data_IF_677955731233
#
_entry.id   IF_677955731233
#
_cell.length_a   1.000
_cell.length_b   1.000
_cell.length_c   1.000
_cell.angle_alpha   90.00
_cell.angle_beta   90.00
_cell.angle_gamma   90.00
#
_symmetry.space_group_name_H-M   'P 1'
#
loop_
_entity.id
_entity.type
_entity.pdbx_description
1 polymer ?
#
# COMPACT_ATOMS: atom_id res chain seq x y z
N UNK A 1 -72.19 45.34 51.39
CA UNK A 1 -73.44 44.66 51.67
C UNK A 1 -73.73 45.37 50.17
N UNK A 2 -74.25 44.56 49.27
CA UNK A 2 -75.10 44.81 47.75
C UNK A 2 -75.59 43.47 47.40
N UNK A 3 -76.56 43.18 46.64
CA UNK A 3 -77.32 41.66 46.92
C UNK A 3 -76.93 41.24 45.91
N UNK A 4 -77.09 39.75 45.87
CA UNK A 4 -77.19 38.69 44.48
C UNK A 4 -78.63 38.44 44.57
N UNK A 5 -79.21 39.04 42.90
CA UNK A 5 -80.20 38.00 42.64
C UNK A 5 -80.64 37.54 41.27
N UNK A 6 -81.08 36.15 41.64
CA UNK A 6 -81.75 35.02 40.04
C UNK A 6 -80.77 35.06 39.09
N UNK A 7 -80.98 34.09 38.50
CA UNK A 7 -82.16 32.46 37.94
C UNK A 7 -81.79 31.74 37.35
N UNK A 8 -82.12 30.07 36.94
CA UNK A 8 -82.87 29.66 37.28
C UNK A 8 -82.38 28.15 37.27
N UNK A 9 -84.35 27.68 37.46
CA UNK A 9 -83.82 25.79 37.33
C UNK A 9 -83.57 25.32 35.68
N UNK A 10 -84.17 24.07 35.68
CA UNK A 10 -83.48 22.72 36.27
C UNK A 10 -83.16 22.00 34.90
N UNK A 11 -82.39 20.75 35.39
CA UNK A 11 -81.59 19.49 35.07
C UNK A 11 -82.21 18.31 34.00
N UNK A 12 -81.48 17.63 33.46
CA UNK A 12 -81.43 16.34 32.78
C UNK A 12 -81.36 16.77 30.90
N UNK A 13 -79.95 16.08 30.33
CA UNK A 13 -79.34 14.81 31.18
C UNK A 13 -78.07 14.57 29.81
N UNK A 14 -76.99 14.45 30.18
CA UNK A 14 -75.95 14.21 29.26
C UNK A 14 -74.69 13.21 30.20
N UNK A 15 -74.05 12.25 29.46
CA UNK A 15 -73.75 10.62 30.06
C UNK A 15 -71.91 11.28 30.76
N UNK A 16 -71.83 10.78 31.22
CA UNK A 16 -70.13 10.78 32.14
C UNK A 16 -69.39 9.09 31.39
N UNK A 17 -68.75 9.52 30.88
CA UNK A 17 -67.53 8.33 30.99
C UNK A 17 -66.50 8.93 30.85
N UNK A 18 -65.57 8.66 32.08
CA UNK A 18 -64.18 9.14 32.57
C UNK A 18 -62.96 8.71 31.87
N UNK A 19 -62.07 8.87 32.03
CA UNK A 19 -60.95 9.69 30.70
C UNK A 19 -59.95 8.59 30.34
N UNK A 20 -60.00 8.20 28.99
CA UNK A 20 -58.69 7.29 29.41
C UNK A 20 -57.23 7.48 29.62
N UNK A 21 -56.63 6.97 30.57
CA UNK A 21 -55.06 6.83 31.13
C UNK A 21 -54.28 7.19 29.76
N UNK A 22 -53.35 8.18 29.56
CA UNK A 22 -52.32 8.73 28.52
C UNK A 22 -51.61 7.36 28.78
N UNK A 23 -50.75 7.10 27.80
CA UNK A 23 -49.51 6.27 27.45
C UNK A 23 -48.22 7.19 27.71
N UNK A 24 -47.49 6.03 28.02
CA UNK A 24 -46.13 7.16 28.56
C UNK A 24 -45.56 6.97 27.08
N UNK A 25 -44.13 7.96 26.91
CA UNK A 25 -43.76 7.53 25.35
C UNK A 25 -42.76 6.90 25.48
N UNK A 26 -42.51 6.33 24.50
CA UNK A 26 -41.45 5.14 23.92
C UNK A 26 -40.00 5.10 23.75
N UNK A 27 -39.09 4.06 24.40
CA UNK A 27 -37.83 4.54 24.25
C UNK A 27 -37.17 4.28 22.80
N UNK A 28 -36.69 5.22 22.23
CA UNK A 28 -35.82 5.05 20.98
C UNK A 28 -35.09 3.79 20.68
N UNK A 29 -34.39 3.47 21.50
CA UNK A 29 -33.39 2.49 21.36
C UNK A 29 -34.11 0.48 21.32
N UNK A 30 -35.09 0.79 21.26
CA UNK A 30 -35.81 -0.96 21.63
C UNK A 30 -35.31 -1.61 20.31
N UNK A 31 -34.60 -3.24 20.07
CA UNK A 31 -34.49 -3.72 19.25
C UNK A 31 -35.71 -4.28 18.50
N UNK A 32 -35.71 -3.86 17.08
CA UNK A 32 -36.48 -3.95 16.08
C UNK A 32 -36.48 -5.45 15.63
N UNK A 33 -37.58 -6.69 16.04
CA UNK A 33 -38.73 -7.60 15.33
C UNK A 33 -38.35 -8.02 13.99
N UNK A 34 -38.03 -8.68 13.13
CA UNK A 34 -38.24 -8.81 12.16
C UNK A 34 -39.21 -9.32 11.92
N UNK A 35 -40.68 -9.25 10.89
CA UNK A 35 -41.91 -9.76 10.31
C UNK A 35 -41.44 -11.00 10.07
N UNK A 36 -42.66 -11.60 11.04
CA UNK A 36 -42.28 -13.36 10.62
C UNK A 36 -43.53 -13.58 9.35
N UNK A 37 -42.92 -14.04 8.27
CA UNK A 37 -43.42 -14.53 6.82
C UNK A 37 -44.56 -15.81 7.43
N UNK A 38 -45.56 -15.63 6.86
CA UNK A 38 -46.07 -16.78 6.89
C UNK A 38 -45.68 -18.22 6.00
N UNK A 39 -46.08 -19.57 6.91
CA UNK A 39 -45.71 -20.83 5.83
C UNK A 39 -45.96 -21.00 4.42
N UNK A 40 -45.83 -21.06 3.35
CA UNK A 40 -46.73 -21.67 2.04
C UNK A 40 -47.12 -23.15 2.28
N UNK A 41 -47.49 -23.84 1.46
CA UNK A 41 -48.25 -24.99 1.50
C UNK A 41 -46.82 -26.53 0.84
N UNK A 42 -46.82 -27.16 1.76
CA UNK A 42 -45.89 -28.44 1.45
C UNK A 42 -45.78 -29.13 0.31
N UNK A 43 -44.63 -28.76 -0.19
CA UNK A 43 -44.36 -30.19 -1.53
C UNK A 43 -43.43 -31.50 -1.27
N UNK A 44 -44.24 -32.39 -1.87
CA UNK A 44 -43.93 -33.97 -1.32
C UNK A 44 -42.26 -34.26 -1.36
N UNK A 45 -41.85 -34.95 -0.74
CA UNK A 45 -40.43 -35.49 -1.13
C UNK A 45 -40.52 -36.70 -2.36
N UNK A 46 -39.73 -37.16 -3.18
CA UNK A 46 -39.22 -38.13 -3.94
C UNK A 46 -37.54 -38.46 -3.84
N UNK A 47 -37.47 -39.62 -2.94
CA UNK A 47 -36.09 -39.91 -2.56
C UNK A 47 -35.55 -41.19 -4.17
N UNK A 48 -34.54 -41.26 -4.54
CA UNK A 48 -34.22 -42.18 -5.71
C UNK A 48 -32.17 -42.80 -4.85
N UNK A 49 -32.27 -43.47 -5.12
CA UNK A 49 -30.79 -44.38 -4.59
C UNK A 49 -29.92 -44.92 -5.87
N UNK A 50 -28.89 -45.72 -5.82
CA UNK A 50 -28.29 -45.89 -6.81
C UNK A 50 -28.11 -47.03 -7.59
N UNK A 51 -27.36 -46.87 -8.70
CA UNK A 51 -26.82 -47.71 -9.61
C UNK A 51 -27.28 -48.69 -10.73
N UNK A 52 -26.62 -49.95 -11.53
CA UNK A 52 -25.59 -49.50 -12.52
C UNK A 52 -25.37 -49.19 -13.75
N UNK A 53 -24.64 -49.42 -14.77
CA UNK A 53 -24.53 -49.06 -16.05
C UNK A 53 -24.89 -50.25 -16.83
N UNK A 54 -25.25 -50.82 -17.68
CA UNK A 54 -25.12 -52.18 -18.86
C UNK A 54 -23.88 -50.97 -20.22
N UNK A 55 -23.68 -52.53 -20.59
CA UNK A 55 -22.02 -52.49 -21.27
C UNK A 55 -22.29 -52.17 -22.84
N UNK A 56 -21.04 -51.87 -23.55
CA UNK A 56 -20.88 -52.41 -24.73
C UNK A 56 -20.71 -53.16 -25.69
N UNK A 57 -21.53 -53.30 -27.16
CA UNK A 57 -21.49 -54.69 -28.13
C UNK A 57 -21.04 -53.30 -29.16
N UNK A 58 -19.93 -54.49 -29.82
CA UNK A 58 -19.33 -54.29 -31.56
C UNK A 58 -20.67 -55.06 -31.94
N UNK A 59 -20.17 -54.85 -33.58
CA UNK A 59 -19.48 -56.00 -34.45
C UNK A 59 -18.79 -54.93 -35.94
N UNK A 60 -18.40 -56.15 -36.23
CA UNK A 60 -17.26 -56.11 -37.37
C UNK A 60 -17.67 -55.75 -38.51
N UNK A 61 -16.23 -55.21 -39.79
CA UNK A 61 -15.74 -55.20 -40.65
C UNK A 61 -17.06 -55.24 -42.22
N UNK A 62 -16.13 -54.75 -43.47
CA UNK A 62 -15.68 -54.71 -44.35
C UNK A 62 -15.37 -53.45 -45.68
N UNK A 63 -14.83 -53.88 -46.08
CA UNK A 63 -14.05 -53.47 -48.07
C UNK A 63 -13.82 -52.26 -47.91
N UNK A 64 -12.79 -52.10 -48.75
CA UNK A 64 -12.30 -50.53 -49.44
C UNK A 64 -12.44 -51.09 -50.96
N UNK A 65 -11.61 -50.32 -52.23
CA UNK A 65 -10.79 -49.30 -51.45
C UNK A 65 -11.01 -47.96 -52.64
N UNK A 66 -9.98 -47.39 -53.07
CA UNK A 66 -9.47 -46.81 -54.42
C UNK A 66 -10.11 -45.27 -54.53
N UNK A 67 -8.87 -44.39 -54.71
CA UNK A 67 -9.53 -42.82 -55.61
C UNK A 67 -8.49 -42.07 -54.46
N UNK A 68 -7.38 -41.52 -55.85
CA UNK A 68 -6.48 -40.18 -55.28
C UNK A 68 -7.08 -38.54 -55.78
N UNK A 69 -6.99 -37.95 -54.95
CA UNK A 69 -7.88 -36.62 -55.00
C UNK A 69 -6.92 -35.38 -56.03
N UNK A 70 -8.17 -34.94 -56.65
CA UNK A 70 -8.20 -33.38 -57.74
C UNK A 70 -8.70 -32.39 -57.43
N UNK A 71 -8.10 -30.94 -57.88
CA UNK A 71 -7.02 -30.26 -57.09
C UNK A 71 -8.34 -28.67 -57.13
N UNK A 72 -7.37 -28.00 -56.31
CA UNK A 72 -7.50 -26.23 -56.44
C UNK A 72 -7.44 -25.51 -57.34
N UNK A 73 -8.63 -24.40 -57.64
CA UNK A 73 -8.69 -22.97 -58.02
C UNK A 73 -9.95 -22.47 -58.11
N UNK A 74 -9.57 -21.10 -57.67
CA UNK A 74 -10.44 -20.21 -58.01
C UNK A 74 -11.85 -20.06 -58.89
N UNK A 75 -12.21 -18.57 -58.83
CA UNK A 75 -12.19 -17.47 -58.81
C UNK A 75 -13.44 -16.22 -58.85
N UNK A 76 -13.30 -15.03 -58.54
CA UNK A 76 -14.12 -14.21 -58.56
C UNK A 76 -14.31 -13.07 -57.89
N UNK A 77 -14.63 -12.00 -57.84
CA UNK A 77 -14.10 -10.72 -58.69
C UNK A 77 -14.01 -9.32 -58.41
N UNK A 78 -13.45 -8.31 -59.52
CA UNK A 78 -13.87 -6.83 -59.52
C UNK A 78 -13.34 -5.64 -58.22
N UNK A 79 -13.00 -4.27 -58.78
CA UNK A 79 -12.43 -4.24 -59.31
C UNK A 79 -11.48 -2.93 -59.37
N UNK A 80 -10.77 -2.07 -59.67
CA UNK A 80 -10.11 -0.75 -59.01
C UNK A 80 -9.51 0.47 -60.26
N UNK A 81 -10.09 1.22 -60.01
CA UNK A 81 -9.82 2.71 -60.28
C UNK A 81 -9.71 3.13 -61.51
N UNK A 82 -9.80 4.86 -61.85
CA UNK A 82 -8.62 5.18 -62.55
C UNK A 82 -8.13 7.00 -62.75
N UNK A 83 -7.14 6.94 -62.08
CA UNK A 83 -5.77 8.25 -62.58
C UNK A 83 -4.82 8.01 -61.94
N UNK A 84 -3.65 8.28 -62.32
CA UNK A 84 -3.34 8.43 -64.09
C UNK A 84 -2.31 8.22 -64.17
N UNK A 85 -1.14 8.75 -65.29
CA UNK A 85 0.08 7.81 -65.79
C UNK A 85 0.91 9.01 -66.57
N UNK A 86 2.15 8.40 -67.01
CA UNK A 86 3.08 7.22 -66.38
C UNK A 86 4.60 7.80 -66.60
N UNK A 87 5.81 7.12 -66.56
CA UNK A 87 6.63 6.73 -66.77
C UNK A 87 7.88 6.05 -66.05
N UNK A 88 8.82 5.42 -66.44
CA UNK A 88 8.92 4.39 -67.54
C UNK A 88 10.61 3.88 -67.33
N UNK A 89 10.68 2.68 -68.12
CA UNK A 89 12.06 1.69 -68.29
C UNK A 89 13.11 1.84 -66.97
N UNK A 90 13.45 0.28 -67.19
CA UNK A 90 13.38 -0.89 -67.87
C UNK A 90 14.28 -2.22 -66.82
N UNK A 91 14.44 -3.20 -66.83
CA UNK A 91 15.20 -4.69 -66.18
C UNK A 91 16.06 -4.98 -67.65
N UNK A 92 17.01 -5.90 -67.28
CA UNK A 92 17.26 -6.81 -67.19
C UNK A 92 18.04 -7.54 -65.97
N UNK A 93 18.26 -9.07 -66.01
CA UNK A 93 18.86 -9.89 -65.10
C UNK A 93 19.93 -10.63 -65.97
N UNK A 94 20.65 -11.64 -65.05
CA UNK A 94 21.16 -13.03 -65.22
C UNK A 94 22.91 -12.84 -65.81
N UNK A 95 23.21 -14.10 -65.59
CA UNK A 95 23.38 -15.53 -64.03
C UNK A 95 24.94 -15.57 -64.11
N UNK A 96 24.74 -17.25 -63.29
CA UNK A 96 25.78 -17.77 -63.12
C UNK A 96 26.99 -18.17 -63.37
N UNK A 97 27.86 -18.47 -62.93
CA UNK A 97 29.03 -19.23 -62.50
C UNK A 97 30.16 -20.31 -63.52
N UNK A 98 31.01 -20.51 -62.70
CA UNK A 98 32.16 -21.74 -62.97
C UNK A 98 33.30 -22.28 -64.17
N UNK A 99 34.13 -22.69 -64.33
CA UNK A 99 35.28 -23.02 -62.76
C UNK A 99 36.35 -23.26 -63.68
N UNK A 100 37.66 -23.64 -62.56
CA UNK A 100 39.16 -24.31 -62.86
C UNK A 100 40.12 -23.74 -63.37
N UNK A 101 41.21 -23.12 -62.55
CA UNK A 101 42.26 -23.72 -62.95
C UNK A 101 43.28 -23.18 -61.79
N UNK A 102 44.88 -24.25 -61.43
CA UNK A 102 45.61 -23.29 -60.07
C UNK A 102 47.19 -23.91 -61.07
N UNK A 103 47.72 -23.82 -59.84
CA UNK A 103 48.67 -22.78 -59.45
C UNK A 103 50.38 -22.71 -59.98
N UNK A 104 51.64 -22.04 -59.16
CA UNK A 104 51.58 -21.33 -57.54
C UNK A 104 52.62 -20.28 -57.78
N UNK A 105 53.04 -19.28 -56.79
CA UNK A 105 53.65 -19.77 -55.35
C UNK A 105 53.73 -18.48 -54.69
N UNK A 106 53.47 -18.72 -53.67
CA UNK A 106 54.25 -17.67 -52.13
C UNK A 106 53.69 -16.49 -52.25
N UNK A 107 53.37 -15.79 -50.75
CA UNK A 107 53.81 -16.43 -49.48
C UNK A 107 52.90 -15.56 -48.25
N UNK A 108 52.79 -15.89 -46.94
CA UNK A 108 51.72 -16.10 -46.29
C UNK A 108 50.84 -15.41 -44.87
N UNK A 109 50.04 -16.12 -44.72
CA UNK A 109 49.38 -16.17 -43.29
C UNK A 109 48.83 -14.69 -42.91
N UNK A 110 47.16 -14.95 -43.47
CA UNK A 110 46.56 -14.69 -41.99
C UNK A 110 45.11 -15.15 -41.59
N UNK A 111 45.00 -14.67 -40.44
CA UNK A 111 43.23 -15.54 -39.60
C UNK A 111 42.41 -14.84 -38.96
N UNK A 112 41.36 -14.78 -39.45
CA UNK A 112 40.22 -14.72 -38.71
C UNK A 112 39.78 -13.69 -36.63
N UNK A 113 39.11 -13.07 -37.08
CA UNK A 113 38.50 -12.71 -35.91
C UNK A 113 37.43 -13.53 -35.21
N UNK A 114 37.37 -13.81 -34.15
CA UNK A 114 36.19 -14.49 -33.25
C UNK A 114 35.81 -13.05 -31.71
N UNK A 115 34.85 -13.40 -31.16
CA UNK A 115 34.77 -12.12 -30.78
C UNK A 115 35.39 -12.32 -29.13
N UNK A 116 36.12 -11.74 -28.68
CA UNK A 116 37.27 -11.98 -27.24
C UNK A 116 36.34 -11.50 -26.20
N UNK A 117 36.30 -12.35 -25.54
CA UNK A 117 35.60 -12.06 -23.71
C UNK A 117 36.96 -11.68 -22.93
N UNK A 118 36.85 -10.86 -22.39
CA UNK A 118 37.73 -10.34 -21.42
C UNK A 118 36.95 -9.97 -19.60
N UNK A 119 37.46 -10.46 -18.85
CA UNK A 119 38.97 -10.68 -18.61
C UNK A 119 39.01 -10.79 -17.41
N UNK A 120 39.66 -11.34 -16.29
CA UNK A 120 39.97 -10.94 -14.75
C UNK A 120 41.51 -9.91 -15.05
N UNK A 121 41.52 -9.01 -13.65
CA UNK A 121 42.83 -8.64 -13.21
C UNK A 121 43.49 -9.47 -12.42
N UNK A 122 44.99 -9.74 -12.07
CA UNK A 122 46.01 -10.32 -11.90
C UNK A 122 46.55 -10.54 -10.58
N UNK A 123 47.02 -11.92 -10.01
CA UNK A 123 47.73 -11.51 -8.71
C UNK A 123 49.24 -11.49 -8.36
N UNK A 124 48.63 -11.43 -7.27
CA UNK A 124 50.47 -11.15 -6.41
C UNK A 124 50.48 -9.75 -5.33
N UNK A 125 51.36 -10.03 -4.21
CA UNK A 125 51.86 -11.00 -3.73
C UNK A 125 51.03 -11.40 -2.08
N UNK A 126 51.85 -12.42 -1.85
CA UNK A 126 51.53 -12.95 -0.08
C UNK A 126 51.66 -11.72 1.11
N UNK A 127 51.29 -12.06 2.08
CA UNK A 127 52.30 -11.47 3.06
C UNK A 127 51.13 -10.97 4.37
N UNK A 128 50.83 -12.16 5.71
CA UNK A 128 50.33 -11.88 6.93
C UNK A 128 49.36 -11.49 7.48
N UNK A 129 48.96 -12.34 8.73
CA UNK A 129 48.27 -12.40 9.42
C UNK A 129 48.38 -11.04 10.97
N UNK A 130 46.80 -10.93 10.57
CA UNK A 130 46.32 -10.62 12.32
C UNK A 130 45.23 -9.67 12.15
N UNK A 131 43.99 -9.67 12.52
CA UNK A 131 44.06 -10.12 14.14
C UNK A 131 43.05 -8.35 14.79
N UNK A 132 42.15 -8.49 14.74
CA UNK A 132 40.98 -7.25 14.87
C UNK A 132 40.79 -7.55 16.39
N UNK A 133 41.72 -6.86 17.13
CA UNK A 133 41.74 -6.69 18.74
C UNK A 133 43.04 -6.19 18.61
N UNK A 134 43.46 -4.85 18.93
CA UNK A 134 44.28 -4.54 19.94
C UNK A 134 44.77 -2.94 20.16
N UNK A 135 44.07 -1.98 20.96
CA UNK A 135 44.07 -0.27 20.89
C UNK A 135 44.55 -0.05 22.12
N UNK A 136 45.87 0.20 22.29
CA UNK A 136 46.26 0.68 23.36
C UNK A 136 46.02 2.29 23.74
N UNK A 137 46.52 2.63 24.56
CA UNK A 137 45.66 4.55 25.04
C UNK A 137 46.95 5.04 24.96
N UNK A 138 46.61 6.50 24.60
CA UNK A 138 47.95 7.34 24.60
C UNK A 138 48.23 7.89 25.90
N UNK A 139 49.47 8.50 25.92
CA UNK A 139 50.06 8.86 26.93
C UNK A 139 50.73 10.00 26.04
N UNK A 140 51.42 11.21 27.06
CA UNK A 140 51.43 12.50 27.33
C UNK A 140 52.95 12.85 26.41
N UNK A 141 53.32 13.84 25.65
CA UNK A 141 54.71 14.24 25.27
C UNK A 141 54.93 15.07 24.30
N UNK A 142 54.95 16.67 24.44
CA UNK A 142 55.64 17.67 23.95
C UNK A 142 55.77 17.71 22.57
N UNK A 143 55.61 19.67 22.03
CA UNK A 143 56.04 20.18 20.74
C UNK A 143 57.12 20.75 20.50
N UNK A 144 57.41 21.45 19.41
CA UNK A 144 57.26 22.45 18.47
C UNK A 144 56.65 22.50 17.50
N UNK A 145 56.41 23.48 16.70
CA UNK A 145 56.41 24.98 17.24
C UNK A 145 56.60 26.21 15.95
N UNK A 146 54.77 27.18 15.94
CA UNK A 146 54.85 27.54 15.37
C UNK A 146 54.84 28.24 13.49
N UNK A 147 53.93 28.02 13.06
CA UNK A 147 53.73 29.32 11.98
C UNK A 147 52.28 29.28 11.54
N UNK A 148 51.12 30.56 11.32
CA UNK A 148 50.11 30.43 10.56
C UNK A 148 50.43 31.83 10.26
N UNK A 149 49.27 32.41 9.20
CA UNK A 149 48.09 32.23 8.74
C UNK A 149 46.86 31.99 7.95
N UNK A 150 45.61 32.60 8.18
CA UNK A 150 44.49 32.35 7.83
C UNK A 150 43.73 30.99 7.73
N UNK A 151 42.28 30.71 7.50
CA UNK A 151 41.21 32.09 8.52
C UNK A 151 39.92 32.05 8.47
N UNK A 152 39.38 31.91 9.90
CA UNK A 152 37.99 32.50 9.99
C UNK A 152 37.15 30.95 10.55
N UNK A 153 35.89 31.36 11.29
CA UNK A 153 35.94 31.24 12.53
C UNK A 153 35.13 30.64 13.09
N UNK A 154 35.25 30.82 14.90
CA UNK A 154 34.71 29.40 15.81
C UNK A 154 33.21 30.89 16.29
N UNK A 155 32.86 29.10 17.21
CA UNK A 155 31.64 29.46 18.10
C UNK A 155 31.63 30.61 19.21
N UNK A 156 30.95 31.35 19.14
CA UNK A 156 31.65 32.77 20.16
C UNK A 156 31.55 32.53 21.75
N UNK A 157 31.16 31.39 22.21
CA UNK A 157 30.68 30.98 23.97
C UNK A 157 31.95 31.25 24.66
N UNK A 158 33.36 30.78 24.01
CA UNK A 158 34.48 31.10 24.86
C UNK A 158 35.34 31.93 25.45
N UNK A 159 34.70 33.34 26.13
CA UNK A 159 35.15 34.46 26.51
C UNK A 159 34.82 34.92 27.69
N UNK A 160 35.98 34.99 28.25
CA UNK A 160 35.71 34.74 29.94
C UNK A 160 35.80 36.81 30.03
N UNK A 161 35.19 37.24 31.37
CA UNK A 161 34.91 38.40 32.00
C UNK A 161 36.11 39.13 32.04
N UNK A 162 36.14 40.82 31.56
CA UNK A 162 37.20 41.58 31.91
C UNK A 162 37.09 42.42 30.97
N UNK A 163 36.46 43.55 31.89
CA UNK A 163 36.81 45.13 31.64
C UNK A 163 37.20 45.50 29.90
N UNK A 164 35.19 46.32 29.33
CA UNK A 164 35.78 47.52 28.91
C UNK A 164 34.59 48.63 28.83
N UNK A 165 34.84 49.85 29.61
CA UNK A 165 34.29 51.22 29.70
C UNK A 165 33.20 51.02 29.02
N UNK A 166 32.31 52.31 30.42
CA UNK A 166 31.28 52.83 29.51
C UNK A 166 30.88 53.12 28.48
N UNK A 167 29.56 53.07 28.09
CA UNK A 167 28.91 54.43 27.03
C UNK A 167 27.44 54.47 27.91
N UNK A 168 27.52 55.89 27.70
CA UNK A 168 25.85 56.19 28.10
C UNK A 168 24.83 56.00 27.24
N UNK A 169 23.50 55.73 28.44
CA UNK A 169 22.23 55.32 27.68
C UNK A 169 21.91 56.70 26.44
N UNK A 170 21.48 56.32 24.85
CA UNK A 170 21.13 57.14 24.06
C UNK A 170 19.45 56.93 24.47
N UNK A 171 19.25 58.45 24.44
CA UNK A 171 18.14 58.34 25.25
C UNK A 171 16.87 59.00 24.26
N UNK A 172 16.84 58.11 23.03
CA UNK A 172 15.98 58.33 21.89
C UNK A 172 14.72 56.54 21.99
N UNK A 173 13.66 57.45 21.96
CA UNK A 173 12.48 56.19 21.90
C UNK A 173 11.90 55.70 21.04
N UNK A 174 12.18 54.51 20.91
CA UNK A 174 12.25 53.40 19.87
C UNK A 174 10.72 53.14 19.73
N UNK A 175 9.95 53.70 18.01
CA UNK A 175 8.21 53.29 17.87
C UNK A 175 8.09 52.52 18.87
N UNK A 176 6.89 52.24 19.41
CA UNK A 176 6.35 50.94 19.74
C UNK A 176 5.66 50.18 18.77
N UNK A 177 6.34 49.44 18.63
CA UNK A 177 5.68 47.86 17.84
C UNK A 177 4.04 47.21 18.51
N UNK A 178 3.54 47.07 17.14
CA UNK A 178 2.02 46.86 18.40
C UNK A 178 2.42 45.30 18.91
N UNK A 179 2.36 45.04 19.64
CA UNK A 179 2.09 43.64 20.37
C UNK A 179 1.68 42.96 19.36
N UNK A 180 2.42 42.02 18.38
CA UNK A 180 1.65 40.74 18.24
C UNK A 180 1.91 39.87 19.49
N UNK A 181 0.65 39.33 19.76
CA UNK A 181 0.76 38.13 20.95
C UNK A 181 1.45 37.11 20.67
N UNK A 182 2.32 36.57 21.66
CA UNK A 182 2.95 35.77 21.65
C UNK A 182 1.93 34.15 21.50
N UNK A 183 1.62 33.86 19.98
CA UNK A 183 0.79 32.96 20.35
C UNK A 183 1.51 31.23 20.28
N UNK A 184 3.36 31.47 20.61
CA UNK A 184 4.07 30.31 21.07
C UNK A 184 4.13 30.06 22.22
N UNK A 185 3.52 31.07 23.39
CA UNK A 185 3.01 30.80 25.06
C UNK A 185 1.59 30.07 25.12
N UNK A 186 0.92 30.23 24.78
CA UNK A 186 -0.44 29.41 24.91
C UNK A 186 -0.25 28.09 25.63
N UNK A 187 0.24 27.87 26.66
CA UNK A 187 0.37 26.47 27.11
C UNK A 187 -0.71 26.11 27.21
N UNK A 188 -1.37 24.72 27.26
CA UNK A 188 -2.45 24.42 26.84
C UNK A 188 -3.65 24.47 27.80
N UNK A 189 -4.88 25.10 27.73
CA UNK A 189 -6.08 25.48 28.92
C UNK A 189 -6.69 24.56 29.00
N UNK A 190 -6.95 23.82 29.96
CA UNK A 190 -7.46 22.94 30.55
C UNK A 190 -8.05 21.63 29.40
N UNK A 191 -7.09 20.70 28.55
CA UNK A 191 -7.32 19.85 28.25
C UNK A 191 -7.61 20.21 26.62
N UNK A 192 -8.11 21.07 26.06
CA UNK A 192 -8.34 21.23 25.10
C UNK A 192 -6.94 20.63 23.97
N UNK A 193 -7.88 20.67 22.65
CA UNK A 193 -6.97 19.59 21.69
C UNK A 193 -7.04 20.72 20.44
N UNK A 194 -5.60 20.36 19.85
CA UNK A 194 -6.13 21.30 18.71
C UNK A 194 -6.96 20.72 17.53
N UNK A 195 -8.52 21.51 16.89
CA UNK A 195 -8.94 21.24 16.25
C UNK A 195 -8.82 19.58 15.03
N UNK A 196 -7.81 20.15 14.44
CA UNK A 196 -7.31 18.98 13.47
C UNK A 196 -7.08 18.07 13.52
N UNK A 197 -6.69 17.51 15.10
CA UNK A 197 -6.89 16.42 16.07
C UNK A 197 -8.34 15.54 16.32
N UNK A 198 -9.04 16.65 16.70
CA UNK A 198 -10.26 16.56 17.58
C UNK A 198 -10.91 15.62 16.18
N UNK A 199 -10.95 16.60 15.02
CA UNK A 199 -11.76 15.93 14.31
C UNK A 199 -11.22 14.80 13.58
N UNK A 200 -9.93 14.17 13.64
CA UNK A 200 -9.43 12.91 13.13
C UNK A 200 -9.70 12.00 14.31
N UNK A 201 -9.92 12.36 15.30
CA UNK A 201 -10.12 11.13 16.35
C UNK A 201 -11.62 11.06 16.35
N UNK A 202 -12.13 12.06 16.20
CA UNK A 202 -13.80 11.75 15.91
C UNK A 202 -14.13 10.87 14.92
N UNK A 203 -12.91 10.65 14.32
CA UNK A 203 -13.36 9.90 12.74
C UNK A 203 -14.08 10.66 11.71
N UNK A 204 -13.89 12.08 11.59
CA UNK A 204 -14.63 13.07 10.48
C UNK A 204 -13.54 12.52 9.36
N UNK A 205 -12.22 12.87 9.55
CA UNK A 205 -11.22 13.16 8.67
C UNK A 205 -9.99 12.98 9.17
N UNK A 206 -8.74 12.24 8.29
CA UNK A 206 -7.66 12.38 8.76
C UNK A 206 -7.17 14.69 9.22
N UNK A 207 -6.09 14.13 9.75
CA UNK A 207 -5.61 15.77 10.41
C UNK A 207 -5.27 16.52 8.97
N UNK A 208 -4.75 16.28 8.18
CA UNK A 208 -4.79 16.95 6.97
C UNK A 208 -5.75 17.25 6.10
N UNK A 209 -6.66 16.49 6.04
CA UNK A 209 -7.96 16.84 5.11
C UNK A 209 -8.83 17.97 5.94
N UNK A 210 -8.67 17.92 7.79
CA UNK A 210 -9.22 18.88 8.32
C UNK A 210 -8.21 19.91 8.21
N UNK A 211 -7.27 20.35 8.41
CA UNK A 211 -6.48 21.38 8.49
C UNK A 211 -7.49 22.68 6.58
N UNK A 212 -7.27 21.13 5.69
CA UNK A 212 -7.87 21.87 4.19
C UNK A 212 -9.23 21.98 4.30
N UNK A 213 -10.18 21.26 5.13
CA UNK A 213 -11.45 22.06 5.35
C UNK A 213 -11.71 22.86 6.27
N UNK A 214 -11.10 23.42 7.10
CA UNK A 214 -10.91 24.13 7.88
C UNK A 214 -10.63 25.65 7.56
N UNK A 215 -9.45 25.41 6.52
CA UNK A 215 -8.92 26.60 5.70
C UNK A 215 -10.09 27.07 4.37
N UNK A 216 -10.90 25.99 4.40
CA UNK A 216 -12.10 26.75 2.89
C UNK A 216 -13.21 26.62 3.75
N UNK A 217 -13.22 27.21 5.30
CA UNK A 217 -14.47 27.54 6.38
C UNK A 217 -15.57 26.03 5.95
N UNK A 218 -15.10 24.68 5.83
CA UNK A 218 -16.11 23.72 5.80
C UNK A 218 -15.97 23.18 7.18
N UNK A 219 -16.01 23.69 7.92
CA UNK A 219 -16.02 23.67 9.60
C UNK A 219 -16.58 24.57 10.30
N UNK A 220 -17.69 23.84 11.14
CA UNK A 220 -17.86 24.93 12.24
C UNK A 220 -17.49 24.33 13.68
N UNK A 221 -17.55 25.44 14.55
CA UNK A 221 -17.23 24.86 16.28
C UNK A 221 -18.56 25.60 16.46
N UNK A 222 -18.88 25.12 17.37
CA UNK A 222 -20.33 25.63 18.44
C UNK A 222 -21.04 26.32 17.74
N UNK A 223 -21.66 26.39 16.05
CA UNK A 223 -22.43 26.81 15.03
C UNK A 223 -21.15 27.76 14.28
N UNK A 224 -19.95 28.54 15.09
CA UNK A 224 -19.12 29.73 14.12
C UNK A 224 -17.71 29.11 13.16
N UNK A 225 -16.96 29.47 12.14
CA UNK A 225 -16.59 29.25 11.04
C UNK A 225 -15.02 28.83 11.96
N UNK A 226 -14.30 27.77 11.61
CA UNK A 226 -13.63 27.15 12.20
C UNK A 226 -12.31 27.92 11.77
N UNK A 227 -11.10 28.40 12.59
CA UNK A 227 -9.91 28.79 11.99
C UNK A 227 -9.08 27.83 12.24
N UNK A 228 -7.83 28.19 11.06
CA UNK A 228 -6.66 27.23 11.48
C UNK A 228 -6.12 27.01 13.36
N UNK A 229 -5.14 25.80 12.99
CA UNK A 229 -4.83 25.96 14.37
C UNK A 229 -5.43 25.76 15.71
N UNK A 230 -7.24 26.15 15.65
CA UNK A 230 -8.04 26.64 16.62
C UNK A 230 -7.85 25.38 17.44
N UNK A 231 -7.37 25.46 18.98
CA UNK A 231 -7.50 24.60 20.06
C UNK A 231 -9.37 24.73 20.40
N UNK A 232 -9.58 23.76 20.67
CA UNK A 232 -11.00 23.38 21.04
C UNK A 232 -10.99 21.89 22.58
N UNK A 233 -12.49 22.68 23.14
CA UNK A 233 -12.68 21.87 24.29
C UNK A 233 -12.51 20.28 23.87
N UNK A 234 -12.83 18.94 24.94
CA UNK A 234 -13.39 17.87 24.74
C UNK A 234 -14.99 17.21 24.78
N UNK A 235 -15.35 18.41 24.87
CA UNK A 235 -16.98 18.62 24.75
C UNK A 235 -17.53 20.00 23.43
N UNK A 236 -17.02 20.26 22.82
CA UNK A 236 -17.08 21.01 21.48
C UNK A 236 -17.59 20.57 20.48
N UNK A 237 -19.13 20.98 19.99
CA UNK A 237 -19.51 20.59 18.48
C UNK A 237 -18.66 21.07 17.43
N UNK A 238 -18.27 19.98 16.28
CA UNK A 238 -17.48 20.09 15.71
C UNK A 238 -18.33 19.49 14.28
N UNK A 239 -19.48 20.54 13.42
CA UNK A 239 -20.14 20.00 12.28
C UNK A 239 -19.33 20.81 11.49
N UNK A 240 -19.72 19.38 10.38
CA UNK A 240 -18.98 19.32 8.82
C UNK A 240 -20.17 19.61 7.80
N UNK A 241 -19.60 20.37 7.28
CA UNK A 241 -20.06 21.23 5.85
C UNK A 241 -20.82 20.13 5.15
N UNK A 242 -21.60 20.06 4.06
CA UNK A 242 -21.81 18.97 2.83
C UNK A 242 -20.73 19.17 2.02
N UNK A 243 -20.43 20.08 1.73
CA UNK A 243 -19.31 20.37 0.81
C UNK A 243 -17.87 19.43 0.89
N UNK A 244 -17.33 19.50 2.15
CA UNK A 244 -16.98 18.30 2.98
C UNK A 244 -16.93 17.36 2.74
N UNK A 245 -18.00 16.62 3.33
CA UNK A 245 -18.63 15.54 2.83
C UNK A 245 -18.34 15.04 1.34
N UNK A 246 -19.34 15.78 0.37
CA UNK A 246 -19.15 15.70 -0.93
C UNK A 246 -17.90 15.67 -1.52
N UNK A 247 -16.69 16.83 -0.96
CA UNK A 247 -15.58 15.71 -1.80
C UNK A 247 -14.83 14.74 -1.10
N UNK A 248 -15.21 14.01 0.07
CA UNK A 248 -15.23 13.03 0.63
C UNK A 248 -15.23 11.65 0.41
N UNK A 249 -16.81 11.82 -0.59
CA UNK A 249 -17.13 11.12 -1.33
C UNK A 249 -16.97 10.91 -2.62
N UNK A 250 -16.23 11.51 -3.09
CA UNK A 250 -15.06 11.54 -4.21
C UNK A 250 -14.08 10.94 -4.36
N UNK A 251 -13.66 10.48 -3.19
CA UNK A 251 -12.27 10.04 -2.85
C UNK A 251 -11.73 8.57 -3.31
N UNK A 252 -11.14 8.03 -4.00
CA UNK A 252 -10.66 6.76 -4.39
C UNK A 252 -10.29 6.02 -3.31
N UNK A 253 -10.15 4.50 -3.22
CA UNK A 253 -8.86 3.75 -2.91
C UNK A 253 -8.85 2.70 -3.70
N UNK A 254 -7.26 2.28 -3.69
CA UNK A 254 -6.85 1.84 -5.05
C UNK A 254 -5.76 0.29 -4.53
N UNK A 255 -6.28 -0.79 -4.89
CA UNK A 255 -5.33 -1.71 -4.85
C UNK A 255 -4.11 -2.00 -6.12
N UNK A 256 -3.01 -2.06 -5.60
CA UNK A 256 -1.76 -2.15 -6.29
C UNK A 256 -1.39 -3.55 -6.14
N UNK A 257 -0.79 -4.04 -7.25
CA UNK A 257 -0.27 -5.66 -7.22
C UNK A 257 1.57 -4.92 -7.54
N UNK A 258 2.25 -4.41 -6.32
CA UNK A 258 3.45 -3.52 -6.04
C UNK A 258 4.23 -4.70 -6.84
N UNK A 259 5.27 -4.04 -7.86
CA UNK A 259 6.35 -4.65 -8.51
C UNK A 259 7.50 -4.70 -7.44
N UNK A 260 8.62 -5.47 -7.71
CA UNK A 260 10.13 -5.26 -6.89
C UNK A 260 10.58 -4.45 -7.77
N UNK A 261 11.51 -3.40 -6.74
CA UNK A 261 12.36 -2.02 -7.39
C UNK A 261 11.38 -0.84 -7.26
N UNK A 262 10.37 -0.79 -7.11
CA UNK A 262 9.10 0.10 -6.70
C UNK A 262 9.41 0.68 -5.22
N UNK A 263 9.43 1.90 -5.05
CA UNK A 263 9.26 2.24 -3.56
C UNK A 263 7.76 2.48 -3.00
N UNK A 264 7.24 1.97 -1.77
CA UNK A 264 5.91 2.60 -1.75
C UNK A 264 5.63 3.78 -1.65
N UNK A 265 6.39 4.65 -1.42
CA UNK A 265 6.47 6.58 -0.51
C UNK A 265 7.19 7.24 -1.81
N UNK A 266 7.57 8.20 -1.25
CA UNK A 266 8.14 9.06 -2.45
C UNK A 266 9.55 8.53 -2.84
N UNK A 267 9.26 8.91 -4.17
CA UNK A 267 10.75 8.10 -4.87
C UNK A 267 11.97 8.65 -3.92
N UNK A 268 12.90 7.19 -3.83
CA UNK A 268 14.21 7.41 -2.94
C UNK A 268 14.95 6.48 -3.79
N UNK A 269 16.51 7.16 -3.40
CA UNK A 269 17.87 5.81 -3.97
C UNK A 269 17.21 5.42 -5.49
N UNK A 270 17.04 6.61 -6.60
CA UNK A 270 16.45 6.45 -8.03
C UNK A 270 15.62 5.74 -7.93
N UNK A 271 14.50 4.59 -7.25
CA UNK A 271 14.05 3.90 -7.76
C UNK A 271 12.81 4.75 -7.74
N UNK A 272 11.44 4.43 -8.41
CA UNK A 272 10.22 5.15 -8.58
C UNK A 272 9.46 5.18 -7.87
N UNK A 273 8.56 5.60 -7.59
CA UNK A 273 7.62 5.38 -6.48
C UNK A 273 6.38 4.74 -7.00
N UNK A 274 5.75 3.28 -6.28
CA UNK A 274 4.75 2.32 -6.84
C UNK A 274 3.10 3.42 -7.24
N UNK A 275 3.27 4.45 -6.70
CA UNK A 275 2.32 5.44 -8.05
C UNK A 275 2.64 5.72 -9.33
N UNK A 276 3.63 5.49 -9.61
CA UNK A 276 3.85 5.59 -11.01
C UNK A 276 2.88 4.63 -11.82
N UNK A 277 3.05 3.47 -11.22
CA UNK A 277 2.05 2.41 -12.07
C UNK A 277 0.46 2.67 -12.29
N UNK A 278 0.30 3.72 -11.52
CA UNK A 278 -1.25 4.06 -11.72
C UNK A 278 -2.04 4.81 -12.47
N UNK A 279 -2.55 4.12 -13.93
CA UNK A 279 -2.96 4.94 -15.21
C UNK A 279 -4.27 4.25 -15.55
N UNK A 280 -4.55 4.42 -16.58
CA UNK A 280 -5.83 3.65 -17.35
C UNK A 280 -5.04 2.77 -17.87
N UNK A 281 -4.02 2.64 -18.64
CA UNK A 281 -3.53 1.29 -19.10
C UNK A 281 -2.99 0.10 -18.40
N UNK A 282 -2.57 0.57 -17.21
CA UNK A 282 -2.53 -0.51 -16.01
C UNK A 282 -3.97 -0.81 -15.49
N UNK A 283 -4.87 -0.15 -15.29
CA UNK A 283 -6.16 -0.71 -14.62
C UNK A 283 -6.29 -1.94 -15.53
N UNK A 284 -6.51 -3.01 -14.08
CA UNK A 284 -6.99 -4.46 -14.52
C UNK A 284 -8.52 -4.13 -14.21
N UNK A 285 -8.90 -4.72 -14.98
CA UNK A 285 -10.28 -4.74 -15.35
C UNK A 285 -10.95 -5.87 -15.19
N UNK A 286 -10.63 -7.27 -14.91
CA UNK A 286 -10.47 -8.83 -14.99
C UNK A 286 -11.23 -9.49 -14.03
N UNK A 287 -11.60 -8.62 -12.40
CA UNK A 287 -11.88 -9.32 -11.58
C UNK A 287 -13.23 -9.19 -11.78
N UNK A 288 -13.87 -11.14 -11.99
CA UNK A 288 -14.81 -11.29 -11.88
C UNK A 288 -15.95 -11.23 -10.78
N UNK A 289 -15.45 -10.82 -9.61
CA UNK A 289 -15.76 -10.76 -8.84
C UNK A 289 -16.60 -9.27 -8.15
N UNK A 290 -15.72 -8.51 -8.85
CA UNK A 290 -15.64 -7.16 -8.98
C UNK A 290 -16.34 -6.48 -10.62
N UNK A 291 -17.58 -6.95 -11.26
CA UNK A 291 -17.78 -6.69 -12.37
C UNK A 291 -17.67 -4.92 -12.31
N UNK A 292 -16.34 -4.67 -13.07
CA UNK A 292 -15.91 -3.49 -13.43
C UNK A 292 -16.98 -2.17 -12.40
N UNK A 293 -16.53 -1.68 -10.93
CA UNK A 293 -16.78 -0.78 -10.43
C UNK A 293 -16.79 0.70 -11.93
N UNK A 294 -17.65 0.67 -11.73
CA UNK A 294 -18.63 1.57 -12.90
C UNK A 294 -18.01 3.17 -12.90
N UNK A 295 -17.06 3.67 -12.00
CA UNK A 295 -16.34 4.71 -12.21
C UNK A 295 -15.37 4.36 -13.42
N UNK A 296 -15.23 4.83 -13.77
CA UNK A 296 -14.49 5.87 -15.04
C UNK A 296 -13.13 5.89 -14.24
N UNK A 297 -11.98 5.84 -15.03
CA UNK A 297 -10.80 6.74 -14.50
C UNK A 297 -10.75 8.02 -14.74
N UNK A 298 -10.20 8.74 -13.70
CA UNK A 298 -9.80 10.27 -13.97
C UNK A 298 -8.68 10.45 -12.79
N UNK A 299 -7.80 11.58 -13.55
CA UNK A 299 -6.71 12.05 -13.63
C UNK A 299 -6.45 12.92 -12.10
N UNK A 300 -7.84 13.22 -11.54
CA UNK A 300 -7.63 13.43 -10.33
C UNK A 300 -7.20 12.36 -9.10
N UNK A 301 -7.90 11.18 -9.77
CA UNK A 301 -7.61 9.82 -8.82
C UNK A 301 -6.74 9.43 -8.48
N UNK A 302 -5.23 9.73 -9.26
CA UNK A 302 -3.93 10.01 -9.06
C UNK A 302 -3.06 10.82 -8.15
N UNK A 303 -3.40 11.99 -7.92
CA UNK A 303 -3.30 13.14 -7.09
C UNK A 303 -3.88 12.67 -5.24
N UNK A 304 -2.72 13.49 -4.72
CA UNK A 304 -2.78 12.69 -3.19
C UNK A 304 -2.75 11.28 -2.20
N UNK A 305 -2.61 10.72 -3.29
CA UNK A 305 -2.90 8.71 -2.80
C UNK A 305 -1.39 8.54 -2.05
N UNK A 306 -1.76 8.45 -0.74
CA UNK A 306 -1.35 7.89 0.07
C UNK A 306 -1.11 6.54 0.34
N UNK A 307 0.43 5.79 0.64
CA UNK A 307 0.72 4.20 0.80
C UNK A 307 -0.14 3.86 2.05
N UNK A 308 -1.21 3.16 2.51
CA UNK A 308 -1.85 2.20 3.53
C UNK A 308 -0.73 1.47 4.19
N UNK A 309 0.23 1.56 4.27
CA UNK A 309 1.34 0.72 5.00
C UNK A 309 2.26 0.02 3.93
N UNK A 310 3.76 0.68 3.73
CA UNK A 310 5.21 0.44 3.00
C UNK A 310 5.27 -1.25 3.15
N UNK A 311 5.44 -1.88 1.63
CA UNK A 311 6.41 -2.54 1.22
C UNK A 311 7.60 -2.22 1.06
N UNK A 312 8.66 -3.19 1.18
CA UNK A 312 9.97 -3.17 0.81
C UNK A 312 10.10 -2.77 -0.68
N UNK A 313 11.05 -2.78 -0.93
CA UNK A 313 11.83 -2.26 -2.63
C UNK A 313 12.27 -3.41 -3.37
N UNK A 314 12.57 -4.56 -2.42
CA UNK A 314 12.98 -6.02 -2.54
C UNK A 314 11.09 -6.95 -2.06
N UNK A 315 10.29 -6.00 -2.02
CA UNK A 315 9.21 -7.03 -1.78
C UNK A 315 7.98 -6.43 -2.24
N UNK A 316 7.03 -7.56 -3.19
CA UNK A 316 5.74 -7.37 -3.53
C UNK A 316 4.45 -7.76 -3.11
N UNK A 317 3.53 -8.14 -3.94
CA UNK A 317 2.26 -7.56 -3.88
C UNK A 317 0.98 -6.47 -3.17
N UNK A 318 0.20 -6.61 -1.91
CA UNK A 318 -1.21 -5.94 -2.52
C UNK A 318 -0.29 -4.84 -1.63
N UNK A 319 -0.61 -3.78 -2.13
CA UNK A 319 -0.18 -2.24 -1.74
C UNK A 319 -1.43 -1.62 -1.49
N UNK A 320 -1.65 -0.76 -0.52
CA UNK A 320 -3.28 -0.31 -1.07
C UNK A 320 -2.79 1.36 -0.81
N UNK A 321 -3.43 1.92 -1.41
CA UNK A 321 -3.18 3.65 -1.26
C UNK A 321 -4.62 4.42 -1.57
N UNK A 322 -4.61 5.35 -0.95
CA UNK A 322 -6.34 5.90 -0.96
C UNK A 322 -5.65 7.48 -1.06
N UNK A 323 -6.91 8.42 -1.25
CA UNK A 323 -7.31 9.28 -0.95
C UNK A 323 -8.10 9.84 0.40
N UNK A 324 -8.52 8.83 0.71
CA UNK A 324 -9.53 9.25 2.14
C UNK A 324 -8.44 8.74 3.73
N UNK A 325 -8.14 9.36 4.60
CA UNK A 325 -7.42 9.48 5.71
C UNK A 325 -8.37 8.68 6.72
N UNK A 326 -8.98 8.10 6.58
CA UNK A 326 -9.98 7.26 7.67
C UNK A 326 -9.80 5.87 6.95
N UNK A 327 -9.65 5.32 5.82
CA UNK A 327 -8.85 4.25 5.44
C UNK A 327 -7.23 3.98 5.50
N UNK A 328 -6.46 5.07 5.90
CA UNK A 328 -5.68 5.19 6.22
C UNK A 328 -4.75 4.69 8.03
N UNK A 329 -6.06 5.33 8.49
CA UNK A 329 -5.83 5.24 9.83
C UNK A 329 -6.49 4.10 10.34
N UNK A 330 -7.67 3.51 10.06
CA UNK A 330 -8.06 2.13 10.04
C UNK A 330 -7.00 1.21 10.06
N UNK A 331 -5.82 1.37 8.53
CA UNK A 331 -4.98 0.23 8.21
C UNK A 331 -3.72 0.42 8.64
N UNK A 332 -3.33 2.01 9.11
CA UNK A 332 -1.93 2.20 9.87
C UNK A 332 -1.87 2.61 11.16
N UNK A 333 -3.15 3.09 11.80
CA UNK A 333 -2.43 4.11 12.76
C UNK A 333 -2.06 2.98 13.83
N UNK A 334 -1.71 3.26 15.13
CA UNK A 334 -1.34 3.28 16.21
C UNK A 334 -2.03 1.92 16.76
N UNK A 335 -3.33 2.13 17.12
CA UNK A 335 -4.26 1.35 17.35
C UNK A 335 -5.09 -0.01 16.29
N UNK A 336 -4.41 0.15 15.09
CA UNK A 336 -4.66 -1.21 14.18
C UNK A 336 -4.80 -2.09 14.55
N UNK A 337 -5.66 -3.27 14.70
CA UNK A 337 -5.52 -4.46 14.57
C UNK A 337 -5.68 -5.19 13.10
N UNK A 338 -5.73 -4.48 11.91
CA UNK A 338 -5.69 -5.16 10.85
C UNK A 338 -4.69 -6.15 10.88
N UNK A 339 -4.92 -7.32 10.29
CA UNK A 339 -4.03 -8.56 9.92
C UNK A 339 -3.49 -8.23 8.57
N UNK A 340 -2.69 -9.04 8.04
CA UNK A 340 -1.79 -8.41 6.69
C UNK A 340 -0.69 -10.09 6.74
N UNK A 341 -1.12 -10.50 5.89
CA UNK A 341 -0.88 -11.64 5.37
C UNK A 341 -0.02 -12.10 4.03
N UNK A 342 1.68 -12.73 4.33
CA UNK A 342 2.52 -12.82 3.84
C UNK A 342 2.85 -13.92 3.35
N UNK A 343 2.79 -14.07 2.11
CA UNK A 343 3.97 -15.80 1.44
C UNK A 343 5.48 -15.50 1.51
N UNK A 344 6.37 -16.13 2.07
CA UNK A 344 7.53 -15.92 2.56
C UNK A 344 8.16 -17.12 2.32
N UNK A 345 9.12 -16.92 1.18
CA UNK A 345 9.83 -18.07 0.51
C UNK A 345 11.26 -17.63 0.85
N UNK A 346 12.09 -19.32 1.73
CA UNK A 346 13.40 -18.40 2.56
C UNK A 346 13.81 -19.70 1.97
N UNK A 347 15.07 -19.70 2.20
CA UNK A 347 16.75 -20.38 2.26
C UNK A 347 16.91 -20.47 4.17
N UNK A 348 17.21 -21.72 4.19
CA UNK A 348 17.73 -21.84 5.63
C UNK A 348 19.24 -21.89 6.21
N UNK A 349 19.86 -20.99 6.27
CA UNK A 349 21.33 -20.95 6.31
C UNK A 349 21.63 -20.63 7.65
N UNK A 350 22.44 -21.61 9.14
CA UNK A 350 22.64 -21.60 10.10
C UNK A 350 23.29 -20.50 10.32
N UNK A 351 25.04 -20.34 9.36
CA UNK A 351 26.01 -19.69 9.48
C UNK A 351 26.06 -18.52 8.52
N UNK A 352 24.32 -17.81 8.25
CA UNK A 352 24.08 -16.94 7.16
C UNK A 352 24.33 -17.01 6.00
N UNK A 353 24.45 -16.52 5.03
CA UNK A 353 24.02 -17.26 3.44
C UNK A 353 25.23 -17.40 2.53
N UNK A 354 26.14 -16.88 3.03
CA UNK A 354 27.47 -17.48 2.33
C UNK A 354 27.95 -17.80 3.67
N UNK A 355 27.45 -18.83 4.55
CA UNK A 355 28.19 -19.91 5.04
C UNK A 355 27.97 -20.86 4.70
N UNK A 356 28.30 -22.05 5.63
CA UNK A 356 28.18 -23.72 5.77
C UNK A 356 26.97 -24.12 5.92
N UNK A 357 25.98 -25.22 5.31
CA UNK A 357 25.21 -25.41 5.56
C UNK A 357 23.87 -24.43 4.95
N UNK A 358 23.76 -24.42 4.27
CA UNK A 358 22.88 -23.56 3.12
C UNK A 358 21.94 -24.26 3.06
N UNK A 359 20.51 -24.73 3.01
CA UNK A 359 19.84 -25.27 2.39
C UNK A 359 18.77 -24.40 1.87
N UNK A 360 18.59 -24.68 0.68
CA UNK A 360 17.92 -24.12 0.02
C UNK A 360 16.26 -25.05 -0.98
N UNK A 361 16.42 -26.23 -0.95
CA UNK A 361 15.42 -27.15 -0.82
C UNK A 361 14.93 -27.84 -0.05
N UNK A 362 13.49 -28.08 -0.22
CA UNK A 362 12.98 -29.06 1.39
C UNK A 362 13.52 -28.23 2.96
N UNK A 363 13.13 -27.25 2.74
CA UNK A 363 14.18 -26.17 3.73
C UNK A 363 12.74 -26.30 5.40
N UNK A 364 12.15 -27.09 5.24
CA UNK A 364 11.31 -27.15 6.46
C UNK A 364 11.47 -28.88 6.75
N UNK A 365 12.10 -29.26 6.49
CA UNK A 365 12.75 -30.84 6.65
C UNK A 365 13.95 -30.59 7.48
N UNK A 366 14.94 -29.40 7.49
CA UNK A 366 15.88 -28.68 7.93
C UNK A 366 15.65 -27.64 9.14
N UNK A 367 14.73 -27.12 8.65
CA UNK A 367 14.61 -25.83 9.83
C UNK A 367 13.86 -26.68 11.54
N UNK A 368 14.62 -26.41 12.38
CA UNK A 368 14.40 -26.78 13.65
C UNK A 368 12.71 -26.25 14.53
N UNK A 369 12.07 -26.92 14.77
CA UNK A 369 10.85 -27.00 15.30
C UNK A 369 10.83 -25.86 16.58
N UNK A 370 11.67 -25.82 17.40
CA UNK A 370 11.78 -24.67 18.52
C UNK A 370 11.92 -23.17 18.08
N UNK A 371 12.88 -23.48 16.60
CA UNK A 371 12.95 -22.08 16.04
C UNK A 371 11.66 -21.68 15.19
N UNK A 372 11.01 -22.66 14.68
CA UNK A 372 9.12 -21.98 14.46
C UNK A 372 8.33 -21.23 15.73
N UNK A 373 8.69 -21.72 16.27
CA UNK A 373 8.12 -21.71 17.80
C UNK A 373 8.29 -20.10 17.77
N UNK A 374 9.74 -19.78 18.00
CA UNK A 374 10.10 -18.44 17.67
C UNK A 374 9.85 -17.44 16.93
N UNK A 375 9.14 -17.64 15.91
CA UNK A 375 8.94 -17.23 14.94
C UNK A 375 7.35 -16.88 15.20
N UNK A 376 6.59 -17.45 15.74
CA UNK A 376 5.08 -17.37 16.34
C UNK A 376 5.30 -16.59 17.21
N UNK A 377 6.14 -16.35 18.48
CA UNK A 377 6.02 -15.64 19.69
C UNK A 377 7.63 -15.54 20.08
N UNK A 378 7.83 -14.47 21.09
CA UNK A 378 9.36 -14.85 22.07
C UNK A 378 10.31 -13.83 21.32
N UNK A 379 10.59 -13.49 20.11
CA UNK A 379 11.70 -12.57 19.24
C UNK A 379 11.31 -10.67 19.24
N UNK A 380 12.63 -10.20 19.62
CA UNK A 380 12.39 -9.27 19.83
C UNK A 380 13.28 -8.02 19.07
N UNK A 381 12.46 -7.06 18.18
CA UNK A 381 13.51 -6.04 17.70
C UNK A 381 13.53 -4.60 18.42
N UNK A 382 14.73 -4.42 18.26
CA UNK A 382 14.81 -2.88 18.49
C UNK A 382 14.53 -2.91 19.98
N UNK A 383 14.84 -3.78 20.96
CA UNK A 383 15.14 -4.13 21.88
C UNK A 383 13.03 -3.66 22.15
N UNK A 384 12.47 -3.80 21.29
CA UNK A 384 10.77 -4.30 21.65
C UNK A 384 10.61 -5.78 21.48
N UNK A 385 9.63 -5.95 22.23
CA UNK A 385 9.06 -7.55 22.00
C UNK A 385 7.98 -7.01 21.00
N UNK A 386 8.26 -8.28 20.25
CA UNK A 386 7.13 -8.47 18.87
C UNK A 386 5.72 -9.09 19.85
N UNK A 387 4.36 -9.06 18.59
CA UNK A 387 3.24 -9.30 18.88
C UNK A 387 3.32 -10.68 18.58
N UNK A 388 2.44 -11.48 18.87
CA UNK A 388 2.36 -12.51 18.57
C UNK A 388 1.61 -13.03 17.02
N UNK A 389 2.55 -13.86 16.50
CA UNK A 389 2.36 -13.71 15.19
C UNK A 389 1.81 -15.45 14.69
N UNK A 390 0.76 -15.56 13.86
CA UNK A 390 0.83 -16.71 12.90
C UNK A 390 1.63 -17.00 12.10
N UNK A 391 2.58 -18.31 12.20
CA UNK A 391 3.56 -18.63 10.70
C UNK A 391 3.26 -20.11 11.05
N UNK A 392 3.39 -20.75 9.58
CA UNK A 392 2.80 -21.84 9.52
C UNK A 392 3.96 -22.15 8.05
N UNK A 393 3.89 -23.12 7.94
CA UNK A 393 4.69 -23.89 6.07
C UNK A 393 3.53 -24.26 5.20
N UNK A 394 3.43 -23.12 4.32
CA UNK A 394 2.78 -23.64 3.17
C UNK A 394 3.17 -24.89 2.08
N UNK A 395 4.63 -24.63 2.34
CA UNK A 395 5.18 -25.58 1.42
C UNK A 395 6.68 -25.49 1.71
N UNK A 396 7.01 -26.72 1.49
CA UNK A 396 8.93 -27.08 2.15
C UNK A 396 9.69 -25.60 2.29
N UNK A 397 9.58 -24.73 0.95
CA UNK A 397 10.63 -23.48 0.79
C UNK A 397 9.48 -22.21 1.14
N UNK A 398 8.24 -22.14 1.65
CA UNK A 398 7.58 -20.99 1.98
C UNK A 398 6.61 -20.68 3.58
N UNK A 399 6.77 -20.33 3.91
CA UNK A 399 5.98 -19.52 5.02
C UNK A 399 4.69 -19.03 4.58
N UNK A 400 3.50 -19.48 5.33
CA UNK A 400 2.99 -18.30 5.62
C UNK A 400 2.59 -16.81 7.43
N UNK A 401 2.64 -15.65 7.17
CA UNK A 401 2.93 -15.15 8.13
C UNK A 401 2.04 -14.31 8.21
N UNK A 402 0.73 -14.34 9.61
CA UNK A 402 -0.35 -13.31 9.39
C UNK A 402 0.28 -12.72 10.87
N UNK A 403 0.32 -11.23 10.64
CA UNK A 403 0.74 -9.95 11.48
C UNK A 403 -0.27 -9.10 11.86
N UNK A 404 -0.60 -8.51 12.81
CA UNK A 404 -1.20 -7.14 13.53
C UNK A 404 -0.14 -5.93 13.49
N UNK A 405 1.01 -5.65 13.53
CA UNK A 405 2.04 -5.13 13.54
C UNK A 405 2.90 -5.18 12.39
N UNK A 406 3.65 -4.44 12.24
CA UNK A 406 4.51 -3.81 11.16
C UNK A 406 5.76 -3.40 11.05
N UNK A 407 6.79 -3.73 12.28
CA UNK A 407 8.31 -2.59 12.58
C UNK A 407 8.59 -2.73 11.06
N UNK A 408 9.85 -1.85 10.61
CA UNK A 408 10.80 -1.55 10.01
C UNK A 408 11.76 -2.99 9.67
N UNK A 409 11.01 -3.46 8.70
CA UNK A 409 11.58 -4.76 7.54
C UNK A 409 10.95 -6.07 8.78
N UNK A 410 10.06 -6.30 9.34
CA UNK A 410 10.19 -6.86 10.84
C UNK A 410 9.92 -8.12 10.17
N UNK A 411 9.10 -9.15 9.18
CA UNK A 411 9.50 -10.34 9.05
C UNK A 411 11.08 -10.91 8.63
N UNK A 412 11.47 -9.72 7.41
CA UNK A 412 12.83 -10.53 7.36
C UNK A 412 13.68 -10.84 8.73
N UNK A 413 13.96 -9.67 9.66
CA UNK A 413 14.72 -9.29 10.51
C UNK A 413 14.15 -10.51 11.86
N UNK A 414 12.77 -11.10 11.28
CA UNK A 414 12.62 -12.14 12.27
C UNK A 414 13.36 -13.51 12.09
N UNK A 415 13.21 -13.74 10.57
CA UNK A 415 13.87 -14.67 9.96
C UNK A 415 15.25 -14.98 10.15
N UNK A 416 15.78 -13.62 9.82
CA UNK A 416 17.54 -13.55 9.94
C UNK A 416 17.57 -13.94 11.60
N UNK A 417 17.18 -13.76 12.98
CA UNK A 417 17.55 -14.09 13.86
C UNK A 417 17.30 -15.80 14.21
N UNK A 418 16.58 -16.30 13.11
CA UNK A 418 16.12 -17.75 13.68
C UNK A 418 17.38 -18.32 12.34
N UNK A 419 18.14 -17.56 11.60
CA UNK A 419 18.75 -18.06 10.35
C UNK A 419 17.98 -18.65 9.07
N UNK A 420 16.91 -18.25 9.14
CA UNK A 420 16.07 -18.26 7.74
C UNK A 420 16.47 -16.81 7.21
N UNK A 421 16.81 -16.90 5.73
CA UNK A 421 17.23 -16.34 4.83
C UNK A 421 15.90 -15.54 3.53
N UNK A 422 15.31 -14.67 3.46
CA UNK A 422 13.87 -14.48 2.74
C UNK A 422 14.32 -14.05 1.58
N UNK A 423 14.10 -15.13 0.71
CA UNK A 423 13.98 -14.84 -1.23
C UNK A 423 13.58 -14.01 -2.07
N UNK A 424 12.56 -14.50 -1.43
CA UNK A 424 10.72 -13.97 -1.31
C UNK A 424 9.97 -13.06 -0.81
N UNK A 425 9.34 -11.97 -0.61
CA UNK A 425 8.28 -11.51 0.49
C UNK A 425 7.14 -10.97 -0.46
N UNK A 426 5.71 -12.00 -0.49
CA UNK A 426 4.69 -11.34 -1.04
C UNK A 426 3.73 -11.22 0.10
N UNK A 427 3.00 -9.82 -0.02
CA UNK A 427 2.00 -9.72 1.04
C UNK A 427 0.73 -9.74 -0.01
N UNK A 428 -0.17 -10.93 0.04
CA UNK A 428 -1.56 -11.38 -0.36
C UNK A 428 -2.87 -10.88 0.13
N UNK A 429 -2.62 -10.41 1.57
CA UNK A 429 -4.14 -9.84 2.27
C UNK A 429 -3.91 -8.97 3.23
N UNK A 430 -4.66 -8.06 3.13
CA UNK A 430 -4.86 -6.99 4.14
C UNK A 430 -6.50 -6.91 4.71
N UNK A 431 -6.40 -7.41 6.09
CA UNK A 431 -7.98 -7.50 6.95
C UNK A 431 -8.66 -8.79 5.61
N UNK A 432 -9.93 -8.23 5.10
CA UNK A 432 -10.50 -8.95 4.58
C UNK A 432 -10.47 -9.18 2.87
N UNK A 433 -9.62 -8.09 2.25
CA UNK A 433 -9.17 -7.72 1.12
C UNK A 433 -7.80 -8.55 0.59
N UNK A 434 -8.45 -9.18 -0.48
CA UNK A 434 -6.94 -10.23 -1.08
C UNK A 434 -6.87 -9.68 -2.34
N UNK A 435 -5.25 -10.55 -2.13
CA UNK A 435 -4.48 -9.84 -4.21
C UNK A 435 -5.38 -10.44 -5.03
N UNK A 436 -5.68 -11.52 -4.65
CA UNK A 436 -6.45 -12.35 -5.38
C UNK A 436 -5.62 -12.45 -6.81
N UNK A 437 -6.79 -12.72 -8.17
CA UNK A 437 -5.95 -12.72 -9.46
C UNK A 437 -5.42 -11.10 -10.03
N UNK A 438 -5.12 -10.03 -9.58
CA UNK A 438 -4.92 -8.98 -9.77
C UNK A 438 -3.10 -9.19 -10.44
N UNK A 439 -3.04 -8.70 -11.58
CA UNK A 439 -1.59 -9.06 -12.04
C UNK A 439 -0.37 -7.90 -11.81
N UNK A 440 0.26 -8.22 -11.70
CA UNK A 440 2.04 -7.66 -11.59
C UNK A 440 1.83 -6.45 -12.07
N UNK A 441 1.88 -5.29 -11.08
CA UNK A 441 2.24 -3.87 -11.92
C UNK A 441 0.76 -3.05 -12.01
N UNK A 442 -0.30 -4.17 -11.92
CA UNK A 442 -1.70 -3.27 -12.50
C UNK A 442 -2.78 -3.30 -11.57
N UNK A 443 -3.03 -2.43 -11.04
CA UNK A 443 -4.15 -1.95 -10.36
C UNK A 443 -5.93 -1.91 -10.26
N UNK A 444 -6.12 -1.81 -9.24
CA UNK A 444 -7.96 -1.69 -9.44
C UNK A 444 -8.28 -0.83 -8.23
N UNK A 445 -9.90 -0.29 -8.41
CA UNK A 445 -10.35 0.35 -6.85
C UNK A 445 -10.34 -0.45 -5.93
N UNK A 446 -10.67 -0.53 -4.91
CA UNK A 446 -11.20 -1.16 -3.68
C UNK A 446 -13.09 -0.95 -4.45
N UNK A 447 -13.70 -2.58 -4.25
CA UNK A 447 -15.11 -3.08 -4.74
C UNK A 447 -15.64 -1.98 -3.42
N UNK A 448 -16.93 -1.92 -4.19
CA UNK A 448 -17.86 -1.16 -3.14
C UNK A 448 -18.14 -2.35 -1.89
N UNK A 449 -18.59 -3.55 -1.95
CA UNK A 449 -18.54 -4.52 -1.35
C UNK A 449 -17.19 -4.96 -0.57
N UNK A 450 -15.66 -4.72 -0.43
CA UNK A 450 -15.25 -4.42 -0.15
C UNK A 450 -14.63 -3.84 1.12
N UNK A 451 -14.83 -4.29 2.41
CA UNK A 451 -14.07 -3.69 3.35
C UNK A 451 -12.78 -4.10 3.69
N UNK A 452 -11.78 -3.50 4.86
CA UNK A 452 -10.73 -4.25 5.51
C UNK A 452 -11.15 -4.74 6.96
N UNK A 453 -12.19 -4.54 7.38
CA UNK A 453 -12.88 -5.04 8.43
C UNK A 453 -13.60 -5.57 8.29
#
# INVERSE_FOLDING_TARGET
>A
MIPPMTTDKPARTLKLNPGTAAKPPSDPYAPRRAPVRPPGPARAKSVSASAPKPPRAAPDRAAGPRGAPPPDRRERRWEGNPNSRPDGREAPRQDMRQDQRQPPRQDPRGRAEQPNAYGRPPAGPRGDERGWNDRPAPRQGDRPGRSEPYGNPRDPRDAPYGDRAARGPSNAPRPVQPHRPDLARVGNVRGEIRLNKRMADLGLCSRREADEWIARGWVLVNGEPAVMGMPVAPDAQVDVLPQARHQQAGQVTILLHKPMGYVSGQPEDGHEAAATLIGAPSQWRGDARHPADSRRFAPEHTRGLAPCGRLDIDSVGLLVLTQDGRVARTLIGESSGIEKEYLVRVHYAPNGPNGSGVVTQNVQAAFPADKLALLRHGLSLDDQPLKPAQVDWMNPEQLCFILTEGKKRQIRRMCEQVGLHVVGLKRIRIGNVVLGNLPVGQWRYLGAGESFA
#
